data_IF_930114874672
#
_entry.id   IF_930114874672
#
_cell.length_a   1.000
_cell.length_b   1.000
_cell.length_c   1.000
_cell.angle_alpha   90.00
_cell.angle_beta   90.00
_cell.angle_gamma   90.00
#
_symmetry.space_group_name_H-M   'P 1'
#
loop_
_entity.id
_entity.type
_entity.pdbx_description
1 polymer ?
#
# COMPACT_ATOMS: atom_id res chain seq x y z
N UNK A 1 -2.14 12.19 -27.79
CA UNK A 1 -3.79 11.42 -27.77
C UNK A 1 -4.32 12.75 -26.67
N UNK A 2 -5.66 13.19 -26.74
CA UNK A 2 -6.18 14.07 -25.41
C UNK A 2 -6.47 13.41 -24.10
N UNK A 3 -6.52 13.34 -23.19
CA UNK A 3 -6.72 12.67 -21.93
C UNK A 3 -8.08 13.46 -21.33
N UNK A 4 -9.11 12.62 -21.01
CA UNK A 4 -10.32 12.91 -20.30
C UNK A 4 -10.73 11.74 -19.70
N UNK A 5 -12.03 12.25 -18.50
CA UNK A 5 -13.02 11.52 -17.63
C UNK A 5 -13.73 11.01 -18.79
N UNK A 6 -13.96 9.65 -19.19
CA UNK A 6 -14.83 8.81 -19.63
C UNK A 6 -16.34 9.48 -19.00
N UNK A 7 -17.23 8.94 -20.21
CA UNK A 7 -19.02 8.77 -19.04
C UNK A 7 -18.68 7.03 -19.01
N UNK A 8 -19.00 6.97 -17.39
CA UNK A 8 -19.19 5.83 -17.03
C UNK A 8 -20.47 5.44 -16.83
N UNK A 9 -21.09 3.93 -16.64
CA UNK A 9 -21.87 3.29 -16.35
C UNK A 9 -22.42 3.67 -15.14
N UNK A 10 -23.22 4.49 -14.66
CA UNK A 10 -23.64 4.42 -13.13
C UNK A 10 -24.53 3.05 -12.58
N UNK A 11 -23.78 1.87 -12.60
CA UNK A 11 -24.16 0.73 -12.30
C UNK A 11 -23.93 0.54 -10.52
N UNK A 12 -24.90 0.67 -9.90
CA UNK A 12 -25.46 0.97 -8.61
C UNK A 12 -24.52 -0.01 -7.65
N UNK A 13 -23.89 -0.65 -7.71
CA UNK A 13 -23.06 -1.85 -6.95
C UNK A 13 -21.85 -1.77 -7.29
N UNK A 14 -20.97 -0.30 -7.38
CA UNK A 14 -19.74 -0.33 -7.43
C UNK A 14 -18.46 -1.27 -6.79
N UNK A 15 -18.70 -0.66 -5.71
CA UNK A 15 -18.34 -2.06 -4.29
C UNK A 15 -17.72 -3.45 -4.92
N UNK A 16 -19.16 -4.14 -5.41
CA UNK A 16 -19.73 -5.45 -5.74
C UNK A 16 -18.59 -5.25 -6.72
N UNK A 17 -18.50 -4.72 -8.14
CA UNK A 17 -17.83 -5.01 -9.55
C UNK A 17 -16.55 -4.98 -9.22
N UNK A 18 -15.77 -3.97 -8.00
CA UNK A 18 -14.30 -3.96 -7.81
C UNK A 18 -13.93 -5.02 -7.16
N UNK A 19 -14.60 -5.72 -6.14
CA UNK A 19 -14.66 -6.89 -5.19
C UNK A 19 -14.27 -7.94 -6.08
N UNK A 20 -15.47 -7.82 -6.89
CA UNK A 20 -15.55 -9.32 -8.22
C UNK A 20 -13.98 -9.45 -8.77
N UNK A 21 -14.20 -7.83 -9.23
CA UNK A 21 -12.45 -7.47 -10.16
C UNK A 21 -11.29 -8.14 -9.77
N UNK A 22 -11.11 -7.84 -7.94
CA UNK A 22 -9.91 -8.22 -7.31
C UNK A 22 -9.74 -9.72 -6.97
N UNK A 23 -11.26 -10.48 -7.10
CA UNK A 23 -11.28 -11.82 -6.90
C UNK A 23 -11.04 -12.64 -7.96
N UNK A 24 -10.93 -12.11 -9.19
CA UNK A 24 -10.61 -12.67 -11.11
C UNK A 24 -8.76 -12.67 -10.82
N UNK A 25 -8.71 -11.42 -10.02
CA UNK A 25 -6.91 -11.06 -10.43
C UNK A 25 -6.79 -12.83 -9.59
N UNK A 26 -6.91 -12.41 -8.33
CA UNK A 26 -6.57 -13.41 -7.15
C UNK A 26 -7.08 -14.86 -7.77
N UNK A 27 -7.58 -15.60 -8.54
CA UNK A 27 -7.77 -16.55 -8.89
C UNK A 27 -7.15 -16.85 -10.14
N UNK A 28 -6.77 -15.95 -10.87
CA UNK A 28 -5.80 -16.24 -12.07
C UNK A 28 -4.32 -16.42 -11.92
N UNK A 29 -4.07 -15.82 -11.16
CA UNK A 29 -2.76 -16.53 -10.32
C UNK A 29 -2.71 -17.90 -9.83
N UNK A 30 -1.85 -18.84 -10.54
CA UNK A 30 -2.18 -20.28 -10.80
C UNK A 30 -1.12 -20.64 -12.30
N UNK A 31 -1.42 -21.73 -12.12
CA UNK A 31 -1.52 -23.08 -13.70
C UNK A 31 -1.38 -22.01 -15.08
N UNK A 32 -1.77 -20.89 -15.09
CA UNK A 32 -1.79 -20.07 -16.07
C UNK A 32 -1.07 -18.99 -16.42
N UNK A 33 -0.52 -18.54 -15.29
CA UNK A 33 0.34 -17.54 -15.47
C UNK A 33 -0.22 -15.91 -14.82
N UNK A 34 0.14 -15.40 -14.30
CA UNK A 34 -0.39 -14.15 -13.76
C UNK A 34 -1.07 -13.72 -14.86
N UNK A 35 -2.07 -12.49 -14.21
CA UNK A 35 -2.61 -11.59 -14.83
C UNK A 35 -3.23 -10.18 -14.42
N UNK A 36 -3.50 -9.02 -15.03
CA UNK A 36 -4.10 -8.18 -14.32
C UNK A 36 -5.42 -7.73 -15.19
N UNK A 37 -6.15 -7.58 -14.22
CA UNK A 37 -8.09 -6.97 -14.51
C UNK A 37 -7.50 -5.15 -15.39
N UNK A 38 -8.27 -5.33 -16.54
CA UNK A 38 -8.68 -3.60 -16.47
C UNK A 38 -10.30 -3.88 -16.77
N UNK A 39 -10.91 -3.10 -15.84
CA UNK A 39 -12.02 -2.61 -15.62
C UNK A 39 -12.26 -1.16 -16.99
N UNK A 40 -13.28 -1.21 -18.09
CA UNK A 40 -13.66 -0.22 -18.73
C UNK A 40 -14.53 0.55 -18.24
N UNK A 41 -14.82 1.88 -18.81
CA UNK A 41 -15.97 2.72 -18.14
C UNK A 41 -17.45 2.17 -18.22
N UNK A 42 -17.81 1.36 -19.29
CA UNK A 42 -18.88 0.51 -19.01
C UNK A 42 -18.73 -1.27 -18.19
N UNK A 43 -17.73 -0.53 -17.50
CA UNK A 43 -17.64 -1.80 -16.34
C UNK A 43 -17.77 -3.52 -17.14
N UNK A 44 -17.38 -3.47 -18.26
CA UNK A 44 -16.64 -4.43 -18.87
C UNK A 44 -15.17 -5.08 -17.83
N UNK A 45 -14.70 -6.53 -17.89
CA UNK A 45 -13.50 -7.07 -17.65
C UNK A 45 -12.92 -7.53 -18.65
N UNK A 46 -11.62 -7.18 -18.67
CA UNK A 46 -10.42 -7.18 -19.59
C UNK A 46 -9.17 -8.30 -18.69
N UNK A 47 -9.11 -9.48 -18.87
CA UNK A 47 -7.97 -9.99 -18.38
C UNK A 47 -6.32 -9.59 -19.18
N UNK A 48 -5.58 -9.18 -18.77
CA UNK A 48 -4.68 -9.02 -19.75
C UNK A 48 -3.45 -10.00 -19.01
N UNK A 49 -3.19 -11.14 -19.53
CA UNK A 49 -2.24 -11.69 -19.63
C UNK A 49 -0.47 -11.33 -19.49
N UNK A 50 -0.08 -11.35 -18.10
CA UNK A 50 0.98 -10.84 -17.72
C UNK A 50 2.15 -12.01 -18.90
N UNK A 51 3.43 -11.35 -19.34
CA UNK A 51 4.39 -12.45 -20.08
C UNK A 51 5.10 -13.54 -18.94
N UNK A 52 5.48 -14.67 -19.66
CA UNK A 52 5.49 -15.71 -19.08
C UNK A 52 7.06 -15.72 -17.75
N UNK A 53 6.50 -16.31 -16.69
CA UNK A 53 7.88 -16.60 -16.04
C UNK A 53 9.10 -16.79 -16.45
N UNK A 54 10.06 -15.72 -15.57
CA UNK A 54 11.52 -15.37 -16.54
C UNK A 54 11.65 -15.07 -17.83
N UNK A 55 10.61 -14.33 -18.36
CA UNK A 55 10.96 -13.81 -19.57
C UNK A 55 10.87 -12.67 -19.50
N UNK A 56 10.71 -11.48 -18.61
CA UNK A 56 11.03 -10.39 -18.74
C UNK A 56 12.29 -10.16 -18.36
N UNK A 57 13.41 -9.22 -18.81
CA UNK A 57 14.31 -8.69 -18.73
C UNK A 57 15.17 -8.10 -16.85
N UNK A 58 16.33 -9.07 -16.66
CA UNK A 58 16.22 -8.43 -14.92
C UNK A 58 16.36 -7.34 -14.64
N UNK A 59 17.18 -6.17 -15.67
CA UNK A 59 16.86 -4.77 -15.41
C UNK A 59 15.87 -4.00 -14.43
N UNK A 60 15.04 -4.40 -15.86
CA UNK A 60 13.37 -4.08 -15.89
C UNK A 60 12.90 -4.13 -14.35
N UNK A 61 12.82 -5.80 -14.18
CA UNK A 61 12.35 -6.10 -12.79
C UNK A 61 12.45 -5.86 -11.64
N UNK A 62 14.46 -5.53 -11.30
CA UNK A 62 14.34 -5.06 -10.70
C UNK A 62 14.39 -3.39 -10.26
N UNK A 63 14.13 -2.78 -11.24
CA UNK A 63 13.12 -1.45 -11.26
C UNK A 63 11.56 -1.47 -10.39
N UNK A 64 11.01 -2.38 -11.12
CA UNK A 64 9.31 -2.38 -10.47
C UNK A 64 9.68 -2.96 -9.06
N UNK A 65 10.90 -3.89 -8.60
CA UNK A 65 10.86 -4.29 -7.10
C UNK A 65 11.11 -3.00 -6.29
N UNK A 66 11.53 -1.84 -6.70
CA UNK A 66 12.02 -1.14 -6.23
C UNK A 66 11.05 -0.02 -6.09
N UNK A 67 9.92 -0.10 -6.55
CA UNK A 67 8.62 0.21 -6.16
C UNK A 67 7.78 -0.53 -5.61
N UNK A 68 7.68 -1.43 -5.26
CA UNK A 68 6.85 -2.63 -5.01
C UNK A 68 7.38 -3.72 -3.90
N UNK A 69 6.65 -3.31 -2.66
CA UNK A 69 7.27 -4.40 -1.56
C UNK A 69 6.83 -5.39 -1.57
N UNK A 70 8.07 -6.21 -1.57
CA UNK A 70 7.87 -8.47 -1.11
C UNK A 70 6.88 -7.93 0.13
N UNK A 71 5.99 -9.02 0.33
CA UNK A 71 5.03 -10.25 -0.24
C UNK A 71 3.99 -8.99 -1.16
N UNK A 72 3.14 -10.42 -2.13
CA UNK A 72 2.52 -9.14 -3.34
C UNK A 72 1.63 -8.83 -2.31
N UNK A 73 0.93 -7.29 -3.46
CA UNK A 73 0.05 -6.07 -2.55
C UNK A 73 -1.11 -6.08 -3.77
N UNK A 74 -1.89 -5.66 -3.05
CA UNK A 74 -3.07 -5.09 -3.87
C UNK A 74 -2.97 -3.68 -4.43
N UNK A 75 -2.53 -3.76 -6.13
CA UNK A 75 -2.32 -3.03 -6.64
C UNK A 75 -3.76 -2.23 -7.12
N UNK A 76 -3.76 -1.16 -7.06
CA UNK A 76 -4.83 -0.23 -8.26
C UNK A 76 -4.25 0.23 -9.02
N UNK A 77 -4.78 0.85 -10.57
CA UNK A 77 -3.75 1.46 -11.01
C UNK A 77 -5.06 2.47 -12.51
N UNK A 78 -4.74 4.08 -12.19
CA UNK A 78 -5.76 4.83 -12.49
C UNK A 78 -4.94 5.59 -13.83
N UNK A 79 -5.46 4.91 -14.92
CA UNK A 79 -5.23 5.01 -16.07
C UNK A 79 -6.15 5.40 -17.32
N UNK A 80 -5.81 6.50 -18.22
CA UNK A 80 -6.99 6.62 -19.47
C UNK A 80 -6.80 5.32 -20.40
N UNK A 81 -8.02 4.80 -19.92
CA UNK A 81 -8.65 3.23 -20.39
C UNK A 81 -9.76 3.39 -20.93
N UNK A 82 -10.01 4.50 -21.97
CA UNK A 82 -12.15 4.22 -22.69
C UNK A 82 -10.92 3.95 -24.47
N UNK A 83 -11.07 2.36 -24.22
CA UNK A 83 -10.23 1.82 -25.17
C UNK A 83 -10.81 1.38 -26.58
N UNK A 84 -12.69 0.95 -25.69
CA UNK A 84 -13.73 0.52 -26.69
C UNK A 84 -14.26 1.58 -27.62
N UNK A 85 -14.47 2.80 -27.66
CA UNK A 85 -14.70 4.04 -28.38
C UNK A 85 -13.31 3.87 -29.73
N UNK A 86 -12.28 3.47 -29.42
CA UNK A 86 -10.98 3.59 -30.23
C UNK A 86 -10.57 2.14 -30.88
N UNK A 87 -11.16 1.04 -30.44
CA UNK A 87 -10.73 -0.19 -31.11
C UNK A 87 -12.32 -0.07 -32.34
N UNK A 88 -11.83 -0.08 -33.61
CA UNK A 88 -12.50 -0.34 -34.84
C UNK A 88 -13.64 -1.96 -34.71
N UNK A 89 -14.71 -0.99 -34.71
CA UNK A 89 -15.96 -2.30 -34.72
C UNK A 89 -15.84 -3.10 -35.93
N UNK A 90 -16.11 -2.56 -36.91
CA UNK A 90 -16.31 -2.98 -38.12
C UNK A 90 -15.48 -3.97 -38.75
N UNK A 91 -14.07 -4.14 -38.59
CA UNK A 91 -13.19 -5.01 -39.35
C UNK A 91 -12.20 -5.79 -38.08
N UNK A 92 -12.35 -5.91 -36.95
CA UNK A 92 -11.44 -6.89 -36.20
C UNK A 92 -12.20 -8.32 -36.14
N UNK A 93 -11.16 -9.67 -36.50
CA UNK A 93 -12.17 -10.56 -36.29
C UNK A 93 -11.93 -11.14 -34.78
N UNK A 94 -13.22 -11.74 -33.92
CA UNK A 94 -13.45 -11.68 -32.78
C UNK A 94 -11.70 -12.55 -31.91
N UNK A 95 -11.26 -13.25 -33.04
CA UNK A 95 -10.15 -13.88 -32.18
C UNK A 95 -8.79 -12.93 -31.87
N UNK A 96 -8.54 -11.87 -33.13
CA UNK A 96 -7.72 -10.59 -32.82
C UNK A 96 -8.03 -9.59 -31.92
N UNK A 97 -9.55 -9.07 -31.71
CA UNK A 97 -10.28 -8.35 -30.56
C UNK A 97 -8.97 -8.20 -29.30
N UNK A 98 -9.05 -8.98 -28.56
CA UNK A 98 -7.99 -9.00 -27.46
C UNK A 98 -6.88 -8.68 -27.66
N UNK A 99 -5.98 -8.98 -28.41
CA UNK A 99 -4.20 -8.80 -28.85
C UNK A 99 -4.50 -7.04 -29.05
N UNK A 100 -5.74 -6.87 -29.83
CA UNK A 100 -5.45 -5.47 -30.17
C UNK A 100 -5.85 -4.43 -29.14
N UNK A 101 -6.65 -4.83 -27.98
CA UNK A 101 -7.10 -3.86 -26.51
C UNK A 101 -5.84 -3.98 -26.32
N UNK A 102 -5.34 -5.19 -25.93
CA UNK A 102 -3.95 -4.70 -25.53
C UNK A 102 -3.03 -3.86 -25.83
N UNK A 103 -2.65 -4.03 -27.37
CA UNK A 103 -2.59 -3.01 -28.04
C UNK A 103 -2.31 -1.39 -27.70
N UNK A 104 -3.97 -1.12 -27.99
CA UNK A 104 -4.42 -0.08 -28.03
C UNK A 104 -4.59 0.46 -26.50
N UNK A 105 -3.97 -0.56 -25.30
CA UNK A 105 -4.15 -0.17 -24.05
C UNK A 105 -2.27 0.18 -23.65
N UNK A 106 -1.98 -0.57 -24.34
CA UNK A 106 -0.61 -0.03 -24.21
C UNK A 106 -0.18 1.08 -24.56
N UNK A 107 -0.50 1.54 -26.10
CA UNK A 107 -0.78 2.57 -26.42
C UNK A 107 -1.09 3.92 -25.81
N UNK A 108 -1.80 3.69 -24.65
CA UNK A 108 -2.62 4.17 -24.49
C UNK A 108 -2.21 4.35 -22.57
N UNK A 109 -1.35 3.92 -22.51
CA UNK A 109 -0.72 4.00 -20.98
C UNK A 109 0.47 4.08 -20.97
N UNK A 110 1.70 4.83 -20.56
CA UNK A 110 2.73 4.81 -20.79
C UNK A 110 3.97 4.23 -19.95
N UNK A 111 3.29 3.92 -19.05
CA UNK A 111 3.59 3.17 -18.09
C UNK A 111 3.13 1.52 -17.88
N UNK A 112 2.68 0.96 -19.33
CA UNK A 112 2.11 -0.24 -19.39
C UNK A 112 2.95 -1.41 -19.20
N UNK A 113 4.15 -1.12 -19.17
CA UNK A 113 5.45 -2.27 -18.90
C UNK A 113 5.45 -2.40 -17.23
N UNK A 114 5.29 -1.37 -16.73
CA UNK A 114 4.90 -1.31 -14.94
C UNK A 114 3.93 -2.07 -14.76
N UNK A 115 2.64 -1.87 -15.44
CA UNK A 115 1.15 -2.26 -15.07
C UNK A 115 1.46 -3.86 -15.24
N UNK A 116 2.35 -4.63 -16.34
CA UNK A 116 2.46 -5.74 -16.60
C UNK A 116 2.92 -6.61 -16.04
N UNK A 117 4.40 -5.55 -15.39
CA UNK A 117 5.43 -6.05 -14.42
C UNK A 117 5.14 -6.36 -12.83
N UNK A 118 4.21 -5.57 -12.23
CA UNK A 118 3.74 -5.69 -10.89
C UNK A 118 2.54 -7.12 -11.11
N UNK A 119 2.07 -7.25 -12.02
CA UNK A 119 1.53 -8.69 -12.46
C UNK A 119 2.23 -9.69 -12.35
N UNK A 120 3.42 -9.18 -13.19
CA UNK A 120 4.37 -10.25 -13.54
C UNK A 120 5.27 -10.67 -12.06
N UNK A 121 5.41 -10.02 -11.09
CA UNK A 121 5.88 -9.99 -9.67
C UNK A 121 5.01 -10.41 -8.73
N UNK A 122 3.82 -11.32 -9.14
CA UNK A 122 2.67 -11.80 -8.36
C UNK A 122 1.49 -11.00 -7.76
N UNK A 123 2.06 -9.18 -8.08
CA UNK A 123 0.76 -8.42 -7.58
C UNK A 123 -0.57 -8.38 -7.84
N UNK A 124 -1.73 -8.61 -6.99
CA UNK A 124 -2.99 -8.17 -7.51
C UNK A 124 -3.20 -7.08 -8.15
N UNK A 125 -2.99 -6.53 -9.56
CA UNK A 125 -2.98 -5.75 -10.05
C UNK A 125 -4.47 -5.22 -10.80
N UNK A 126 -4.98 -4.43 -10.48
CA UNK A 126 -6.71 -4.00 -10.68
C UNK A 126 -6.63 -2.34 -11.73
N UNK A 127 -7.08 -2.11 -12.79
CA UNK A 127 -6.85 -0.90 -14.33
C UNK A 127 -8.29 -0.31 -14.04
N UNK A 128 -8.67 1.17 -13.83
CA UNK A 128 -9.51 1.44 -13.97
C UNK A 128 -9.41 2.95 -14.55
N UNK A 129 -10.71 3.86 -14.67
CA UNK A 129 -10.50 5.41 -14.86
C UNK A 129 -10.00 6.46 -13.87
N UNK A 130 -10.65 5.87 -12.90
CA UNK A 130 -10.35 7.46 -11.71
C UNK A 130 -11.93 7.60 -11.21
N UNK A 131 -13.26 7.22 -12.27
CA UNK A 131 -14.09 8.40 -12.31
C UNK A 131 -14.74 8.60 -10.88
N UNK A 132 -15.35 10.08 -10.81
CA UNK A 132 -15.10 9.90 -9.04
C UNK A 132 -16.80 9.28 -8.18
N UNK A 133 -17.33 8.75 -9.39
CA UNK A 133 -18.69 7.45 -8.96
C UNK A 133 -17.78 6.76 -8.98
N UNK A 134 -16.67 6.03 -9.20
CA UNK A 134 -16.24 4.42 -8.49
C UNK A 134 -15.02 4.81 -8.18
N UNK A 135 -14.67 5.75 -7.83
CA UNK A 135 -13.07 5.89 -7.48
C UNK A 135 -12.98 5.26 -5.98
N UNK A 136 -13.62 5.67 -5.10
CA UNK A 136 -13.68 5.12 -3.59
C UNK A 136 -13.73 3.78 -3.63
N UNK A 137 -14.52 2.55 -4.62
CA UNK A 137 -14.63 1.33 -4.76
C UNK A 137 -13.22 0.90 -5.39
N UNK A 138 -12.71 1.29 -6.47
CA UNK A 138 -11.77 1.05 -6.78
C UNK A 138 -10.39 1.39 -6.17
N UNK A 139 -10.39 2.32 -5.14
CA UNK A 139 -9.14 2.36 -4.62
C UNK A 139 -8.95 1.49 -3.06
N UNK A 140 -10.00 1.44 -2.83
CA UNK A 140 -10.82 0.61 -1.37
C UNK A 140 -9.67 -0.84 -0.91
N UNK A 141 -8.84 -0.73 -0.13
CA UNK A 141 -8.41 -1.77 0.19
C UNK A 141 -7.07 -1.72 -0.27
N UNK A 142 -6.74 -1.00 -1.55
CA UNK A 142 -5.23 -1.16 -1.76
C UNK A 142 -4.27 -0.61 -1.54
N UNK A 143 -3.11 -0.91 -1.23
CA UNK A 143 -1.70 -0.99 -0.42
C UNK A 143 -0.92 -0.01 -1.44
N UNK A 144 -0.85 0.12 -2.53
CA UNK A 144 -0.54 0.84 -3.83
C UNK A 144 -1.21 1.04 -4.81
N UNK A 145 -1.57 2.73 -4.76
CA UNK A 145 -2.35 3.83 -6.15
C UNK A 145 -0.55 4.22 -7.05
N UNK A 146 -1.29 3.32 -8.08
CA UNK A 146 -0.32 3.66 -9.29
C UNK A 146 -1.75 4.76 -10.16
N UNK A 147 -1.17 5.68 -10.91
CA UNK A 147 -1.61 6.72 -11.27
C UNK A 147 -0.74 7.52 -12.72
N UNK A 148 -1.53 7.54 -13.82
CA UNK A 148 -1.51 8.41 -14.89
C UNK A 148 -1.43 9.73 -14.61
N UNK A 149 0.04 10.75 -14.42
CA UNK A 149 0.04 11.95 -14.19
C UNK A 149 -0.80 12.76 -15.09
N UNK A 150 -1.43 12.31 -16.31
CA UNK A 150 -2.28 13.07 -17.27
C UNK A 150 -3.75 13.01 -16.76
N UNK A 151 -4.13 11.53 -15.86
CA UNK A 151 -5.37 11.29 -14.83
C UNK A 151 -5.43 12.25 -13.75
N UNK A 152 -4.84 12.30 -13.14
CA UNK A 152 -4.32 13.40 -11.58
C UNK A 152 -5.16 14.50 -11.92
N UNK A 153 -5.19 15.52 -12.94
CA UNK A 153 -6.12 16.63 -12.67
C UNK A 153 -7.54 16.34 -12.88
N UNK A 154 -7.88 15.24 -13.50
CA UNK A 154 -9.27 14.78 -13.66
C UNK A 154 -9.82 14.43 -13.03
N UNK A 155 -9.62 13.77 -11.41
CA UNK A 155 -10.04 13.45 -10.46
C UNK A 155 -10.40 14.29 -9.81
N UNK A 156 -11.60 13.51 -8.75
CA UNK A 156 -12.19 14.21 -7.66
C UNK A 156 -11.34 14.87 -6.76
N UNK A 157 -11.06 16.60 -6.43
CA UNK A 157 -10.14 16.94 -5.64
C UNK A 157 -9.73 16.60 -4.63
N UNK A 158 -10.42 16.09 -3.75
CA UNK A 158 -10.48 15.23 -2.73
C UNK A 158 -9.83 13.82 -2.90
N UNK A 159 -9.75 13.40 -3.88
CA UNK A 159 -8.88 12.12 -4.10
C UNK A 159 -7.95 11.17 -3.57
N UNK A 160 -7.08 12.58 -2.91
CA UNK A 160 -5.87 12.31 -1.52
C UNK A 160 -6.66 11.41 -0.18
N UNK A 161 -7.58 12.42 0.25
CA UNK A 161 -8.31 12.49 1.47
C UNK A 161 -8.89 10.77 1.03
N UNK A 162 -9.78 11.10 0.37
CA UNK A 162 -10.10 9.30 -0.14
C UNK A 162 -9.76 8.22 -0.05
N UNK A 163 -8.33 8.53 -0.61
CA UNK A 163 -7.52 6.81 -1.37
C UNK A 163 -6.99 6.78 0.46
N UNK A 164 -6.31 8.03 1.10
CA UNK A 164 -5.88 7.94 2.81
C UNK A 164 -7.13 6.86 3.63
N UNK A 165 -8.32 7.82 3.53
CA UNK A 165 -9.51 6.86 4.09
C UNK A 165 -9.20 5.40 4.03
N UNK A 166 -9.47 4.92 2.60
CA UNK A 166 -10.30 3.21 2.47
C UNK A 166 -9.43 2.54 1.59
N UNK A 167 -7.82 2.91 1.34
CA UNK A 167 -6.74 2.27 0.96
C UNK A 167 -6.09 1.34 2.61
N UNK A 168 -5.60 0.22 2.07
CA UNK A 168 -5.13 -0.28 3.55
C UNK A 168 -3.78 -0.69 3.49
N UNK A 169 -3.26 -0.45 5.09
CA UNK A 169 -2.14 -1.01 5.07
C UNK A 169 -0.91 0.52 4.74
N UNK A 170 0.27 -0.22 4.28
CA UNK A 170 1.16 0.96 4.39
C UNK A 170 1.31 1.49 2.78
N UNK A 171 0.51 2.35 2.91
CA UNK A 171 -0.08 3.28 1.44
C UNK A 171 0.68 3.90 1.02
N UNK A 172 1.18 3.69 -0.58
CA UNK A 172 2.16 4.08 -1.45
C UNK A 172 1.32 4.07 -2.54
N UNK A 173 1.59 5.82 -2.84
CA UNK A 173 1.37 6.22 -4.20
C UNK A 173 2.26 7.02 -5.35
N UNK A 174 2.15 6.03 -6.54
CA UNK A 174 3.20 6.07 -7.38
C UNK A 174 2.54 7.05 -8.86
N UNK A 175 2.99 7.95 -8.95
CA UNK A 175 2.70 8.79 -10.63
C UNK A 175 3.50 8.53 -11.46
N UNK A 176 3.00 7.90 -12.38
CA UNK A 176 4.11 8.01 -14.03
C UNK A 176 3.68 9.19 -14.59
N UNK A 177 4.54 9.95 -14.76
CA UNK A 177 4.41 10.92 -16.40
C UNK A 177 3.84 10.30 -17.61
N UNK A 178 3.43 11.39 -18.74
CA UNK A 178 2.94 10.75 -19.85
C UNK A 178 4.03 10.24 -20.62
N UNK A 179 5.36 10.64 -20.20
CA UNK A 179 6.25 9.90 -20.70
C UNK A 179 7.01 8.81 -20.35
N UNK A 180 6.33 8.17 -19.45
CA UNK A 180 6.69 6.97 -18.93
C UNK A 180 7.41 6.96 -17.90
N UNK A 181 7.97 8.35 -17.33
CA UNK A 181 8.63 7.91 -16.11
C UNK A 181 8.19 8.55 -15.20
N UNK A 182 9.07 8.45 -14.09
CA UNK A 182 8.34 8.37 -12.30
C UNK A 182 8.42 9.87 -11.66
N UNK A 183 6.98 10.44 -12.23
CA UNK A 183 6.73 11.83 -11.20
C UNK A 183 7.16 11.69 -9.94
N UNK A 184 6.40 11.44 -9.40
CA UNK A 184 6.05 11.23 -8.24
C UNK A 184 6.00 9.51 -7.47
N UNK A 185 6.74 9.33 -6.06
CA UNK A 185 6.13 8.37 -5.18
C UNK A 185 6.72 8.50 -4.05
N UNK A 186 4.82 8.53 -3.43
CA UNK A 186 4.92 9.03 -1.90
C UNK A 186 4.30 8.06 -1.46
N UNK A 187 5.16 7.58 0.10
CA UNK A 187 4.53 6.56 1.05
C UNK A 187 3.54 7.49 1.92
N UNK A 188 2.44 6.93 1.52
CA UNK A 188 1.27 7.36 2.54
C UNK A 188 1.17 6.46 3.76
N UNK A 189 1.07 7.47 5.08
CA UNK A 189 1.74 7.03 6.42
C UNK A 189 3.40 7.57 6.67
N UNK A 190 3.68 8.30 5.65
CA UNK A 190 4.72 8.99 5.67
C UNK A 190 4.31 10.77 5.01
N UNK A 191 3.14 11.17 6.02
CA UNK A 191 2.73 12.19 6.10
C UNK A 191 4.45 12.83 6.70
N UNK A 192 4.73 13.87 6.44
CA UNK A 192 5.97 15.31 6.89
C UNK A 192 5.47 15.42 8.00
N UNK A 193 5.68 14.65 9.57
CA UNK A 193 5.41 14.75 10.53
C UNK A 193 5.32 16.21 10.97
N UNK A 194 3.88 16.90 11.17
CA UNK A 194 4.20 18.00 11.82
C UNK A 194 5.16 18.03 13.03
N UNK A 195 5.78 18.91 12.70
CA UNK A 195 7.45 19.06 13.74
C UNK A 195 6.52 18.75 15.00
N UNK A 196 6.71 17.21 15.74
CA UNK A 196 6.55 17.30 16.88
C UNK A 196 7.90 17.61 17.97
N UNK A 197 7.41 18.14 19.06
CA UNK A 197 8.74 18.50 20.02
C UNK A 197 8.84 17.07 20.93
N UNK A 198 9.35 16.46 20.06
CA UNK A 198 9.73 14.95 20.49
C UNK A 198 10.49 15.25 21.92
N UNK A 199 10.71 16.08 22.71
CA UNK A 199 11.39 16.29 23.64
C UNK A 199 10.03 16.72 24.93
N UNK A 200 9.16 17.58 24.53
CA UNK A 200 8.20 18.01 25.02
C UNK A 200 7.05 16.21 25.35
N UNK A 201 6.82 15.68 24.23
CA UNK A 201 6.34 14.13 24.33
C UNK A 201 7.20 13.47 25.27
N UNK A 202 8.31 13.31 24.95
CA UNK A 202 9.13 12.23 25.95
C UNK A 202 8.75 13.06 27.47
N UNK A 203 9.14 13.94 27.53
CA UNK A 203 8.80 14.87 29.32
C UNK A 203 7.10 14.41 30.18
N UNK A 204 6.48 14.38 28.93
CA UNK A 204 5.00 14.44 29.05
C UNK A 204 4.95 12.69 29.59
N UNK A 205 5.13 11.54 28.11
CA UNK A 205 4.82 10.36 28.94
C UNK A 205 5.63 9.89 30.00
N UNK A 206 7.16 10.40 30.76
CA UNK A 206 7.74 10.17 31.43
C UNK A 206 7.24 10.89 32.91
N UNK A 207 6.12 12.34 32.36
CA UNK A 207 5.49 12.77 33.99
C UNK A 207 4.33 12.01 34.12
N UNK A 208 3.24 11.42 32.76
CA UNK A 208 2.26 11.04 33.35
C UNK A 208 2.70 9.23 34.15
N UNK A 209 3.44 8.44 33.73
CA UNK A 209 4.16 7.17 34.21
C UNK A 209 4.41 7.70 35.49
N UNK A 210 5.09 8.57 36.09
CA UNK A 210 5.15 9.14 37.59
C UNK A 210 4.07 9.28 38.15
N UNK A 211 3.20 9.41 37.52
CA UNK A 211 1.59 10.14 38.16
C UNK A 211 0.90 8.81 38.34
N UNK A 212 1.58 7.62 37.82
CA UNK A 212 0.68 6.36 38.05
C UNK A 212 0.03 6.19 36.58
N UNK A 213 -0.37 7.54 35.65
CA UNK A 213 -1.55 7.68 34.76
C UNK A 213 -1.09 7.10 33.05
N UNK A 214 -0.68 5.41 33.44
CA UNK A 214 0.01 4.72 32.41
C UNK A 214 -0.78 4.66 31.17
N UNK A 215 -1.96 4.78 30.58
CA UNK A 215 -2.58 5.16 29.87
C UNK A 215 -2.52 6.31 28.55
N UNK A 216 -2.07 7.28 29.49
CA UNK A 216 -2.14 8.46 28.96
C UNK A 216 -0.52 8.60 29.10
N UNK A 217 0.58 7.95 29.49
CA UNK A 217 1.95 7.80 29.52
C UNK A 217 2.07 7.18 27.81
N UNK A 218 1.58 6.29 27.56
CA UNK A 218 1.06 5.11 26.41
C UNK A 218 0.53 6.34 25.50
N UNK A 219 -0.03 7.44 25.55
CA UNK A 219 -0.78 7.72 24.41
C UNK A 219 0.21 8.55 23.78
N UNK A 220 1.19 9.68 25.14
CA UNK A 220 2.31 10.46 24.49
C UNK A 220 3.59 9.82 23.85
N UNK A 221 3.35 8.50 24.34
CA UNK A 221 5.13 7.71 24.00
C UNK A 221 4.66 7.33 22.55
N UNK A 222 3.09 6.42 22.04
CA UNK A 222 2.99 6.17 21.01
C UNK A 222 3.07 7.39 19.79
N UNK A 223 2.37 8.72 20.56
CA UNK A 223 3.03 10.07 19.25
C UNK A 223 4.14 9.75 18.61
N UNK A 224 5.29 10.42 20.15
CA UNK A 224 6.62 10.09 19.34
C UNK A 224 7.06 8.95 18.94
N UNK A 225 6.97 7.75 19.47
CA UNK A 225 7.59 6.51 19.04
C UNK A 225 7.09 6.35 16.98
N UNK A 226 5.82 7.14 16.78
CA UNK A 226 5.02 7.14 15.52
C UNK A 226 6.38 7.73 14.44
N UNK A 227 6.75 8.61 14.99
CA UNK A 227 7.75 9.85 14.58
C UNK A 227 8.79 9.33 14.57
N UNK A 228 9.71 9.02 15.81
CA UNK A 228 10.88 8.28 15.87
C UNK A 228 10.73 6.71 16.31
N UNK A 229 10.29 5.96 15.82
CA UNK A 229 10.45 4.71 15.81
C UNK A 229 11.71 4.10 16.85
N UNK A 230 12.83 4.62 16.47
CA UNK A 230 14.22 4.14 17.34
C UNK A 230 13.96 5.01 18.36
N UNK A 231 13.20 5.76 19.26
CA UNK A 231 13.59 6.78 20.30
C UNK A 231 14.22 5.75 21.53
N UNK A 232 15.02 5.28 21.91
CA UNK A 232 15.17 4.13 22.39
C UNK A 232 14.64 4.63 23.78
N UNK A 233 14.51 5.95 24.69
CA UNK A 233 14.32 6.35 25.87
C UNK A 233 12.37 5.94 26.02
N UNK A 234 11.94 6.12 24.72
CA UNK A 234 10.36 5.80 24.85
C UNK A 234 9.59 4.62 24.82
N UNK A 235 10.53 3.92 24.04
CA UNK A 235 10.42 2.35 23.91
C UNK A 235 10.61 1.69 25.39
N UNK A 236 11.85 2.15 26.55
CA UNK A 236 11.50 2.24 27.57
C UNK A 236 10.85 1.96 28.50
N UNK A 237 10.22 3.70 28.48
CA UNK A 237 8.79 4.28 29.18
C UNK A 237 8.09 3.43 28.80
N UNK A 238 7.46 3.43 27.49
CA UNK A 238 6.20 2.18 27.06
C UNK A 238 6.45 1.04 27.73
N UNK A 239 7.33 0.45 27.57
CA UNK A 239 7.35 -1.04 28.03
C UNK A 239 7.18 -1.17 29.64
N UNK A 240 7.17 0.14 30.66
CA UNK A 240 7.38 0.05 31.71
C UNK A 240 5.47 0.18 32.08
N UNK A 241 5.03 1.61 31.40
CA UNK A 241 3.89 1.17 31.20
C UNK A 241 3.12 0.30 31.10
N UNK A 242 3.25 -0.28 29.93
CA UNK A 242 2.29 -1.54 28.99
C UNK A 242 2.88 -2.86 30.47
N UNK A 243 4.13 -3.17 31.58
CA UNK A 243 4.05 -3.57 32.57
C UNK A 243 3.17 -3.26 33.67
N UNK A 244 3.00 -2.11 34.19
CA UNK A 244 2.10 -1.37 35.16
C UNK A 244 0.74 -1.80 34.38
N UNK A 245 0.22 -1.83 33.50
CA UNK A 245 -1.44 -2.02 33.25
C UNK A 245 -1.31 -3.69 32.87
N UNK A 246 -0.57 -4.93 32.87
CA UNK A 246 -0.30 -6.20 32.67
C UNK A 246 -0.55 -6.23 31.05
N UNK A 247 -0.08 -5.23 30.08
CA UNK A 247 -0.37 -5.61 28.70
C UNK A 247 1.39 -6.11 28.44
N UNK A 248 1.21 -7.76 29.13
CA UNK A 248 2.73 -8.10 28.75
C UNK A 248 3.21 -8.53 26.99
N UNK A 249 2.72 -8.65 26.16
CA UNK A 249 2.95 -8.99 24.69
C UNK A 249 3.45 -7.37 24.34
N UNK A 250 3.18 -6.66 24.84
CA UNK A 250 3.63 -4.66 24.02
C UNK A 250 4.46 -4.32 24.79
N UNK A 251 4.95 -5.07 26.12
CA UNK A 251 5.92 -4.04 27.10
C UNK A 251 7.14 -5.61 26.12
N UNK A 252 6.74 -6.74 26.23
CA UNK A 252 7.72 -7.77 25.40
C UNK A 252 8.32 -7.41 24.14
N UNK A 253 7.41 -6.72 22.70
CA UNK A 253 7.41 -6.18 21.70
C UNK A 253 8.68 -5.10 22.21
N UNK A 254 9.04 -3.99 22.61
CA UNK A 254 9.24 -2.66 23.25
C UNK A 254 10.32 -3.03 23.52
N UNK A 255 10.94 -4.13 24.89
CA UNK A 255 11.75 -4.29 25.36
C UNK A 255 12.70 -4.95 24.21
N UNK A 256 11.99 -6.04 23.24
CA UNK A 256 12.85 -6.69 22.06
C UNK A 256 13.59 -5.42 21.30
N UNK A 257 12.68 -4.66 20.75
CA UNK A 257 13.45 -3.47 19.99
C UNK A 257 14.04 -2.42 20.67
N UNK A 258 13.83 -2.03 22.08
CA UNK A 258 15.27 -1.54 22.38
C UNK A 258 16.76 -2.73 22.50
N UNK A 259 16.37 -3.52 22.81
CA UNK A 259 17.59 -4.91 22.66
C UNK A 259 18.34 -4.62 21.81
N UNK A 260 17.60 -4.65 20.76
CA UNK A 260 17.94 -4.87 18.94
C UNK A 260 18.66 -3.72 18.46
N UNK A 261 18.79 -2.42 19.14
CA UNK A 261 19.21 -1.22 18.86
C UNK A 261 21.11 -1.26 19.37
N UNK A 262 21.91 -0.43 18.80
CA UNK A 262 22.82 -0.37 19.19
C UNK A 262 22.87 0.33 21.34
N UNK A 263 22.24 0.87 21.54
CA UNK A 263 22.35 1.58 22.64
C UNK A 263 21.95 0.68 23.69
N UNK A 264 20.56 -0.77 23.16
CA UNK A 264 20.54 -1.62 24.17
C UNK A 264 21.56 -2.83 24.01
N UNK A 265 22.57 -3.02 23.08
CA UNK A 265 23.30 -3.35 22.96
C UNK A 265 24.56 -3.16 24.06
N UNK A 266 25.14 -1.75 24.24
CA UNK A 266 25.96 -1.21 25.36
C UNK A 266 25.66 -1.28 26.90
N UNK A 267 23.52 -1.18 26.48
CA UNK A 267 23.39 -0.72 27.94
C UNK A 267 24.10 -1.93 29.09
N UNK A 268 24.45 -1.10 29.87
CA UNK A 268 25.07 -2.29 31.38
C UNK A 268 24.35 -2.95 31.88
N UNK A 269 22.98 -2.96 31.95
CA UNK A 269 22.06 -3.63 32.30
C UNK A 269 21.27 -4.78 31.85
N UNK A 270 22.03 -4.94 29.95
CA UNK A 270 21.48 -5.67 29.17
C UNK A 270 20.89 -7.22 30.03
N UNK A 271 21.77 -7.32 30.76
CA UNK A 271 21.60 -8.79 30.99
C UNK A 271 20.14 -8.88 32.03
N UNK A 272 19.80 -7.67 32.83
CA UNK A 272 18.76 -8.01 33.73
C UNK A 272 17.52 -7.96 32.65
N UNK A 273 18.01 -7.15 31.22
CA UNK A 273 16.36 -6.74 30.45
C UNK A 273 16.30 -8.08 29.77
N UNK A 274 17.41 -8.81 29.16
CA UNK A 274 17.60 -9.86 28.48
C UNK A 274 16.54 -11.11 29.48
N UNK A 275 17.00 -11.33 31.04
CA UNK A 275 16.14 -12.36 31.92
C UNK A 275 14.75 -11.79 32.08
N UNK A 276 14.37 -10.11 32.23
CA UNK A 276 12.79 -9.95 32.39
C UNK A 276 12.24 -10.25 30.83
N UNK A 277 13.00 -10.39 29.57
CA UNK A 277 12.19 -10.57 28.32
C UNK A 277 11.62 -12.40 28.16
N UNK A 278 12.82 -13.27 29.04
CA UNK A 278 13.34 -14.34 29.01
C UNK A 278 11.25 -14.62 29.70
N UNK A 279 11.02 -13.90 30.82
CA UNK A 279 10.35 -14.65 32.01
C UNK A 279 9.21 -13.86 31.32
N UNK A 280 8.63 -12.54 30.75
CA UNK A 280 7.66 -12.72 30.01
C UNK A 280 7.34 -13.55 28.89
N UNK A 281 8.57 -13.52 27.96
CA UNK A 281 8.17 -14.54 26.92
C UNK A 281 8.08 -16.19 27.41
N UNK A 282 8.07 -16.72 28.85
CA UNK A 282 7.30 -17.81 28.92
C UNK A 282 6.24 -17.49 29.84
N UNK A 283 5.77 -16.47 30.18
CA UNK A 283 4.39 -16.34 31.22
C UNK A 283 3.37 -16.11 30.21
N UNK A 284 3.93 -15.43 28.82
CA UNK A 284 2.73 -15.15 27.98
C UNK A 284 2.73 -16.69 27.21
N UNK A 285 3.65 -17.70 27.34
CA UNK A 285 3.29 -18.94 26.75
C UNK A 285 2.64 -20.14 27.07
N UNK A 286 2.82 -19.75 28.98
CA UNK A 286 1.77 -20.24 29.73
C UNK A 286 0.20 -19.97 30.29
N UNK A 287 -0.14 -18.77 29.52
CA UNK A 287 -1.27 -18.33 30.26
C UNK A 287 -1.84 -17.84 28.35
N UNK A 288 -1.09 -18.54 27.60
CA UNK A 288 -2.37 -19.18 26.18
C UNK A 288 -2.57 -20.28 26.14
#
# INVERSE_FOLDING_TARGET
MQIYMPEVDAAPDQDRIFSYARQTVRQSSGRKGNSVVLLTPGRMQFIVPCPAPRSMARDHVASIEQLTPLPPKPITVIAFNDLISKVPHASTPPQQMHEQLIRTFAAAVPFFGYVVGFGYLGHNVIIFEGHPHAFEAGVRGAEILVMDGGMVPLLRPDWRQVAEQVMAGRQRVVIFGRDGQLDAFEMAGAANPTPIDEKALLEQGIQQAREEHYAEAIQALDTLLAHNPQHMIALLNRAHAHMRLKHYAAALADYERYLASPAGQQNPKRAELLERVHKLRNHLKDNH
#
